data_IF_781440000918
#
_entry.id   IF_781440000918
#
_cell.length_a   1.000
_cell.length_b   1.000
_cell.length_c   1.000
_cell.angle_alpha   90.00
_cell.angle_beta   90.00
_cell.angle_gamma   90.00
#
_symmetry.space_group_name_H-M   'P 1'
#
loop_
_entity.id
_entity.type
_entity.pdbx_description
1 polymer ?
#
# COMPACT_ATOMS: atom_id res chain seq x y z
N UNK A 1 9.29 12.46 -6.96
CA UNK A 1 8.59 13.06 -6.87
C UNK A 1 6.75 13.07 -6.01
N UNK A 2 6.53 13.63 -5.42
CA UNK A 2 5.50 13.39 -4.06
C UNK A 2 4.03 13.07 -4.81
N UNK A 3 3.60 11.50 -4.34
CA UNK A 3 2.49 11.14 -5.15
C UNK A 3 1.44 12.21 -4.50
N UNK A 4 0.90 12.44 -4.99
CA UNK A 4 -0.61 13.09 -4.06
C UNK A 4 -1.42 12.25 -4.43
N UNK A 5 -2.19 11.85 -2.68
CA UNK A 5 -3.74 10.74 -3.37
C UNK A 5 -5.08 11.75 -2.35
N UNK A 6 -5.64 12.15 -3.69
CA UNK A 6 -7.05 12.61 -2.64
C UNK A 6 -8.04 11.46 -2.34
N UNK A 7 -8.75 11.64 -0.99
CA UNK A 7 -9.51 10.89 -0.17
C UNK A 7 -10.82 11.05 -0.62
N UNK A 8 -11.98 10.75 -0.99
CA UNK A 8 -13.39 11.34 -1.37
C UNK A 8 -14.01 10.18 -0.49
N UNK A 9 -15.00 10.74 0.14
CA UNK A 9 -16.09 10.44 1.14
C UNK A 9 -15.33 9.66 2.45
N UNK A 10 -14.91 9.94 3.32
CA UNK A 10 -14.36 9.87 4.28
C UNK A 10 -15.36 10.45 5.22
N UNK A 11 -15.84 9.17 6.52
CA UNK A 11 -17.16 9.50 7.03
C UNK A 11 -16.85 10.46 7.85
N UNK A 12 -17.79 11.48 8.53
CA UNK A 12 -17.83 12.54 9.25
C UNK A 12 -16.95 11.94 10.66
N UNK A 13 -17.21 11.25 11.23
CA UNK A 13 -16.62 10.67 12.30
C UNK A 13 -15.40 10.69 12.58
N UNK A 14 -14.74 9.43 11.14
CA UNK A 14 -13.33 9.34 10.99
C UNK A 14 -12.99 10.70 10.87
N UNK A 15 -12.96 11.36 10.05
CA UNK A 15 -12.66 12.94 9.63
C UNK A 15 -12.94 13.56 11.34
N UNK A 16 -13.66 14.06 11.98
CA UNK A 16 -13.48 14.22 13.05
C UNK A 16 -12.08 13.51 14.13
N UNK A 17 -12.40 12.44 14.22
CA UNK A 17 -11.23 11.47 14.68
C UNK A 17 -10.24 11.79 14.67
N UNK A 18 -9.53 11.72 13.21
CA UNK A 18 -8.11 12.31 12.73
C UNK A 18 -7.88 13.52 12.81
N UNK A 19 -8.93 14.17 13.02
CA UNK A 19 -8.25 16.05 13.20
C UNK A 19 -7.93 16.07 14.85
N UNK A 20 -8.70 15.34 15.76
CA UNK A 20 -8.45 15.14 17.17
C UNK A 20 -7.15 15.01 17.32
N UNK A 21 -6.89 13.38 17.06
CA UNK A 21 -5.87 13.12 17.07
C UNK A 21 -4.58 13.84 16.44
N UNK A 22 -4.49 14.49 15.38
CA UNK A 22 -3.75 15.30 14.76
C UNK A 22 -3.62 16.21 15.76
N UNK A 23 -4.39 17.08 16.35
CA UNK A 23 -4.07 18.27 17.75
C UNK A 23 -3.55 17.10 18.57
N UNK A 24 -3.78 16.20 19.36
CA UNK A 24 -3.18 15.61 20.23
C UNK A 24 -1.71 15.65 20.06
N UNK A 25 -0.87 14.96 19.26
CA UNK A 25 0.10 15.64 19.03
C UNK A 25 0.90 16.32 17.87
N UNK A 26 0.34 17.43 18.23
CA UNK A 26 0.61 18.76 17.32
C UNK A 26 0.70 18.96 15.97
N UNK A 27 0.19 18.15 15.32
CA UNK A 27 0.97 17.82 14.13
C UNK A 27 -0.40 18.29 12.76
N UNK A 28 -0.12 18.34 11.66
CA UNK A 28 -1.08 18.19 10.57
C UNK A 28 -2.21 16.85 10.37
N UNK A 29 -3.20 16.99 10.36
CA UNK A 29 -4.39 16.10 9.74
C UNK A 29 -3.35 15.05 8.80
N UNK A 30 -2.87 15.97 7.60
CA UNK A 30 -2.10 15.41 5.82
C UNK A 30 -1.06 14.49 6.75
N UNK A 31 -0.32 15.16 7.57
CA UNK A 31 0.75 14.17 7.75
C UNK A 31 0.43 13.01 9.02
N UNK A 32 -0.56 12.93 9.65
CA UNK A 32 -0.84 11.72 10.40
C UNK A 32 -1.36 11.06 9.93
N UNK A 33 -2.14 11.13 8.80
CA UNK A 33 -2.77 10.01 7.45
C UNK A 33 -1.18 9.69 6.97
N UNK A 34 -0.23 10.30 6.11
CA UNK A 34 0.66 9.88 5.92
C UNK A 34 1.52 8.62 6.65
N UNK A 35 1.79 9.39 8.26
CA UNK A 35 2.13 8.42 9.38
C UNK A 35 1.68 7.03 9.18
N UNK A 36 -0.18 6.76 9.33
CA UNK A 36 -0.88 6.17 9.45
C UNK A 36 -0.63 4.71 8.16
N UNK A 37 -0.65 5.60 7.01
CA UNK A 37 -0.40 4.74 5.34
C UNK A 37 1.08 4.13 5.34
N UNK A 38 2.32 4.83 5.98
CA UNK A 38 3.40 4.59 6.02
C UNK A 38 3.90 3.49 7.25
N UNK A 39 3.40 3.01 8.47
CA UNK A 39 3.21 2.56 9.03
C UNK A 39 2.34 1.03 8.80
N UNK A 40 1.23 1.30 8.13
CA UNK A 40 0.58 0.09 7.44
C UNK A 40 1.41 -0.83 6.06
N UNK A 41 1.89 0.46 5.50
CA UNK A 41 3.28 -0.31 4.26
C UNK A 41 4.06 -0.86 5.01
N UNK A 42 4.77 -0.39 5.60
CA UNK A 42 5.96 -0.89 6.21
C UNK A 42 5.37 -2.65 7.06
N UNK A 43 4.45 -2.81 7.65
CA UNK A 43 3.68 -3.91 7.97
C UNK A 43 3.25 -4.37 6.67
N UNK A 44 3.20 -3.89 6.00
CA UNK A 44 2.82 -5.06 4.86
C UNK A 44 4.00 -5.51 3.63
N UNK A 45 5.27 -4.27 3.99
CA UNK A 45 6.26 -4.92 3.17
C UNK A 45 7.60 -5.62 3.91
N UNK A 46 6.38 -6.23 5.34
CA UNK A 46 7.22 -7.76 5.75
C UNK A 46 6.59 -8.54 4.82
N UNK A 47 5.69 -8.71 4.23
CA UNK A 47 5.43 -9.46 3.39
C UNK A 47 6.50 -9.57 1.60
N UNK A 48 7.03 -10.94 1.58
CA UNK A 48 7.76 -11.25 0.49
C UNK A 48 7.46 -10.01 -0.98
N UNK A 49 8.07 -9.41 -1.72
CA UNK A 49 7.79 -8.54 -2.97
C UNK A 49 6.94 -9.82 -4.10
N UNK A 50 6.01 -9.66 -4.73
CA UNK A 50 6.08 -10.76 -5.66
C UNK A 50 6.57 -10.90 -6.70
N UNK A 51 8.04 -9.98 -6.97
CA UNK A 51 9.27 -10.56 -7.62
C UNK A 51 9.95 -11.44 -6.90
N UNK A 52 9.83 -11.41 -5.27
CA UNK A 52 10.92 -12.40 -4.55
C UNK A 52 9.97 -13.53 -3.95
N UNK A 53 9.03 -13.59 -4.17
CA UNK A 53 8.02 -14.84 -3.97
C UNK A 53 8.08 -15.37 -5.55
N UNK A 54 8.05 -14.85 -6.72
CA UNK A 54 8.01 -15.66 -8.11
C UNK A 54 9.88 -16.27 -8.36
N UNK A 55 10.83 -15.78 -7.41
CA UNK A 55 12.26 -15.77 -7.28
C UNK A 55 12.06 -17.40 -6.47
N UNK A 56 12.03 -17.49 -5.24
CA UNK A 56 11.51 -18.24 -4.77
C UNK A 56 10.88 -19.27 -4.93
N UNK A 57 9.94 -19.09 -5.98
CA UNK A 57 8.71 -20.60 -6.32
C UNK A 57 9.76 -21.06 -7.38
N UNK A 58 10.61 -19.89 -8.75
CA UNK A 58 10.68 -20.47 -9.99
C UNK A 58 12.50 -20.53 -10.22
N UNK A 59 13.29 -20.11 -8.82
CA UNK A 59 14.64 -19.74 -9.15
C UNK A 59 14.90 -18.53 -9.62
N UNK A 60 16.56 -18.21 -8.98
CA UNK A 60 16.94 -16.78 -9.77
C UNK A 60 17.28 -17.26 -11.46
N UNK A 61 17.25 -18.11 -11.78
CA UNK A 61 17.64 -18.49 -13.01
C UNK A 61 16.58 -18.98 -13.76
N UNK A 62 15.84 -18.64 -14.95
CA UNK A 62 14.60 -18.20 -16.20
C UNK A 62 13.52 -18.29 -16.07
N UNK A 63 13.30 -17.26 -16.25
CA UNK A 63 11.50 -16.65 -16.71
C UNK A 63 10.92 -17.85 -17.17
N UNK A 64 10.01 -18.94 -16.83
CA UNK A 64 9.21 -19.61 -17.25
C UNK A 64 8.16 -18.41 -18.35
N UNK A 65 8.22 -19.24 -19.77
CA UNK A 65 7.56 -18.67 -20.83
C UNK A 65 6.40 -19.31 -20.44
N UNK A 66 4.93 -18.60 -19.91
CA UNK A 66 3.60 -19.50 -19.97
C UNK A 66 3.21 -19.41 -21.17
N UNK A 67 2.76 -20.70 -21.46
CA UNK A 67 1.84 -20.84 -23.00
C UNK A 67 1.22 -19.99 -22.77
N UNK A 68 1.16 -19.54 -24.45
CA UNK A 68 0.07 -18.68 -25.10
C UNK A 68 -1.14 -18.78 -24.79
N UNK A 69 -1.94 -17.92 -24.10
CA UNK A 69 -3.22 -17.78 -23.93
C UNK A 69 -3.89 -18.51 -25.38
N UNK A 70 -4.61 -19.83 -24.43
CA UNK A 70 -5.38 -20.75 -24.98
C UNK A 70 -7.02 -19.54 -24.96
N UNK A 71 -7.23 -18.88 -25.90
CA UNK A 71 -8.39 -18.29 -26.29
C UNK A 71 -9.55 -19.49 -25.40
N UNK A 72 -10.18 -19.87 -24.73
CA UNK A 72 -11.49 -20.58 -24.91
C UNK A 72 -12.41 -20.31 -25.40
N UNK A 73 -12.48 -21.24 -26.81
CA UNK A 73 -13.78 -20.35 -27.96
C UNK A 73 -14.94 -21.47 -27.17
#
# INVERSE_FOLDING_TARGET
MSASIIVRDIDPGDKSWLRREARQICISMEELVRRLIHEQRAKAELRPKPSEAFARHFGVDHGVDLPPLVRCG
#
